data_IF_949123330642
#
_entry.id   IF_949123330642
#
_cell.length_a   1.000
_cell.length_b   1.000
_cell.length_c   1.000
_cell.angle_alpha   90.00
_cell.angle_beta   90.00
_cell.angle_gamma   90.00
#
_symmetry.space_group_name_H-M   'P 1'
#
loop_
_entity.id
_entity.type
_entity.pdbx_description
1 polymer ?
#
# COMPACT_ATOMS: atom_id res chain seq x y z
N UNK A 1 32.41 -47.34 34.72
CA UNK A 1 31.25 -47.31 34.47
C UNK A 1 30.59 -47.05 33.10
N UNK A 2 29.73 -48.11 32.83
CA UNK A 2 29.15 -47.76 31.44
C UNK A 2 28.00 -47.12 32.01
N UNK A 3 27.79 -45.92 31.33
CA UNK A 3 26.28 -45.67 30.70
C UNK A 3 26.16 -46.16 29.53
N UNK A 4 24.45 -47.57 29.67
CA UNK A 4 23.92 -47.70 28.37
C UNK A 4 23.21 -46.65 27.68
N UNK A 5 23.34 -45.97 26.51
CA UNK A 5 22.74 -45.27 25.91
C UNK A 5 21.70 -46.38 25.40
N UNK A 6 20.06 -46.13 26.12
CA UNK A 6 19.03 -46.37 25.62
C UNK A 6 18.67 -46.27 23.87
N UNK A 7 18.66 -47.15 23.08
CA UNK A 7 18.41 -46.77 21.92
C UNK A 7 17.02 -46.48 21.61
N UNK A 8 16.74 -44.75 21.30
CA UNK A 8 14.94 -44.80 20.74
C UNK A 8 14.96 -45.60 20.00
N UNK A 9 13.55 -46.44 20.70
CA UNK A 9 12.80 -47.28 19.55
C UNK A 9 12.32 -46.68 18.04
N UNK A 10 12.33 -47.22 17.05
CA UNK A 10 11.95 -46.75 15.35
C UNK A 10 11.02 -46.12 15.24
N UNK A 11 11.04 -44.81 14.72
CA UNK A 11 10.24 -43.61 14.98
C UNK A 11 8.97 -43.87 13.86
N UNK A 12 7.97 -43.98 15.01
CA UNK A 12 6.49 -44.68 14.04
C UNK A 12 6.58 -43.86 12.70
N UNK A 13 6.23 -44.45 11.75
CA UNK A 13 5.45 -44.35 10.66
C UNK A 13 4.11 -42.61 10.58
N UNK A 14 4.33 -42.09 10.16
CA UNK A 14 3.33 -41.29 10.08
C UNK A 14 2.03 -41.85 10.01
N UNK A 15 0.54 -41.38 10.44
CA UNK A 15 -0.38 -42.72 9.99
C UNK A 15 -1.03 -41.91 8.66
N UNK A 16 -1.56 -42.41 7.95
CA UNK A 16 -2.55 -41.90 6.50
C UNK A 16 -3.39 -40.65 7.11
N UNK A 17 -3.46 -40.91 7.94
CA UNK A 17 -4.60 -39.69 8.23
C UNK A 17 -4.27 -38.71 8.66
N UNK A 18 -3.07 -38.32 9.30
CA UNK A 18 -2.66 -37.26 9.59
C UNK A 18 -3.30 -36.08 8.73
N UNK A 19 -3.25 -35.33 9.24
CA UNK A 19 -4.44 -33.90 8.69
C UNK A 19 -2.71 -32.89 7.78
N UNK A 20 -2.78 -33.12 6.64
CA UNK A 20 -1.67 -32.53 5.76
C UNK A 20 -1.63 -30.58 5.89
N UNK A 21 -1.41 -29.95 7.02
CA UNK A 21 -1.21 -28.99 7.50
C UNK A 21 -0.74 -27.91 5.72
N UNK A 22 0.23 -28.57 5.70
CA UNK A 22 0.71 -28.04 4.16
C UNK A 22 -0.17 -27.44 2.75
N UNK A 23 -0.87 -28.62 2.66
CA UNK A 23 -2.17 -28.83 1.88
C UNK A 23 -3.30 -28.31 2.35
N UNK A 24 -3.48 -27.73 3.42
CA UNK A 24 -4.57 -27.03 3.91
C UNK A 24 -4.12 -25.69 3.43
N UNK A 25 -2.94 -25.29 4.16
CA UNK A 25 -2.60 -24.12 3.74
C UNK A 25 -2.55 -23.54 2.20
N UNK A 26 -2.27 -24.62 1.23
CA UNK A 26 -2.10 -24.07 0.11
C UNK A 26 -3.61 -23.55 -0.41
N UNK A 27 -4.61 -24.87 -0.45
CA UNK A 27 -5.98 -24.64 -0.90
C UNK A 27 -6.28 -23.33 -0.04
N UNK A 28 -6.22 -22.98 1.54
CA UNK A 28 -6.51 -21.20 2.11
C UNK A 28 -6.26 -20.17 1.20
N UNK A 29 -4.52 -20.33 0.93
CA UNK A 29 -3.84 -19.33 -0.12
C UNK A 29 -4.50 -19.36 -1.22
N UNK A 30 -5.00 -20.45 -2.25
CA UNK A 30 -5.30 -20.09 -3.42
C UNK A 30 -7.01 -20.23 -3.55
N UNK A 31 -7.65 -20.14 -2.40
CA UNK A 31 -8.78 -19.55 -2.20
C UNK A 31 -8.83 -18.12 -2.26
N UNK A 32 -7.98 -17.81 -0.97
CA UNK A 32 -7.99 -16.31 -0.74
C UNK A 32 -7.13 -15.54 -2.19
N UNK A 33 -6.36 -16.13 -2.67
CA UNK A 33 -6.29 -15.52 -3.95
C UNK A 33 -7.08 -15.40 -4.83
N UNK A 34 -7.90 -16.30 -5.27
CA UNK A 34 -9.55 -16.71 -5.88
C UNK A 34 -10.09 -15.57 -5.36
N UNK A 35 -10.61 -15.64 -4.54
CA UNK A 35 -11.74 -14.40 -3.81
C UNK A 35 -11.18 -12.49 -4.07
N UNK A 36 -9.81 -12.51 -3.76
CA UNK A 36 -8.78 -11.18 -3.91
C UNK A 36 -8.58 -10.85 -5.59
N UNK A 37 -8.96 -12.39 -6.06
CA UNK A 37 -8.52 -11.54 -7.62
C UNK A 37 -10.10 -11.23 -8.40
N UNK A 38 -11.34 -11.47 -7.80
CA UNK A 38 -12.96 -11.74 -8.39
C UNK A 38 -13.42 -10.21 -7.85
N UNK A 39 -12.91 -9.11 -7.95
CA UNK A 39 -13.75 -7.74 -7.77
C UNK A 39 -15.41 -8.39 -8.25
N UNK A 40 -16.17 -8.06 -7.15
CA UNK A 40 -17.43 -8.11 -7.62
C UNK A 40 -18.19 -6.72 -8.34
N UNK A 41 -18.95 -7.48 -9.57
CA UNK A 41 -20.01 -5.92 -10.47
C UNK A 41 -19.93 -4.42 -9.61
N UNK A 42 -20.32 -4.87 -8.63
CA UNK A 42 -20.50 -3.58 -7.29
C UNK A 42 -19.33 -3.23 -6.78
N UNK A 43 -18.27 -3.51 -6.93
CA UNK A 43 -17.39 -2.74 -6.48
C UNK A 43 -16.12 -2.40 -7.60
N UNK A 44 -16.63 -2.62 -8.57
CA UNK A 44 -16.39 -2.21 -9.83
C UNK A 44 -16.70 -0.86 -10.35
N UNK A 45 -18.42 -0.87 -9.75
CA UNK A 45 -19.20 0.33 -9.77
C UNK A 45 -18.82 1.56 -9.32
N UNK A 46 -19.03 1.09 -7.94
CA UNK A 46 -18.31 1.78 -6.38
C UNK A 46 -16.59 2.33 -6.93
N UNK A 47 -16.09 1.82 -7.69
CA UNK A 47 -14.65 2.01 -7.81
C UNK A 47 -14.84 3.01 -8.99
N UNK A 48 -15.48 2.66 -10.04
CA UNK A 48 -16.24 3.93 -11.45
C UNK A 48 -16.31 5.55 -10.65
N UNK A 49 -17.65 5.20 -9.92
CA UNK A 49 -18.49 6.05 -9.48
C UNK A 49 -17.37 6.71 -8.33
N UNK A 50 -16.64 6.47 -7.80
CA UNK A 50 -15.67 7.17 -6.84
C UNK A 50 -14.42 8.04 -7.46
N UNK A 51 -14.08 7.41 -8.22
CA UNK A 51 -12.73 7.76 -9.34
C UNK A 51 -13.91 8.78 -10.41
N UNK A 52 -15.20 8.90 -10.64
CA UNK A 52 -15.73 10.01 -11.34
C UNK A 52 -15.80 11.06 -10.55
N UNK A 53 -16.02 11.10 -9.29
CA UNK A 53 -16.12 11.63 -8.07
C UNK A 53 -15.22 12.71 -7.96
N UNK A 54 -13.99 12.19 -7.59
CA UNK A 54 -12.58 12.44 -7.12
C UNK A 54 -12.24 13.17 -8.33
N UNK A 55 -12.03 12.77 -9.79
CA UNK A 55 -11.79 13.82 -10.75
C UNK A 55 -12.36 15.05 -10.60
N UNK A 56 -14.03 15.02 -10.72
CA UNK A 56 -15.13 15.94 -10.91
C UNK A 56 -15.09 16.74 -9.54
N UNK A 57 -14.45 16.56 -8.45
CA UNK A 57 -14.97 17.52 -7.17
C UNK A 57 -13.73 18.08 -6.35
N UNK A 58 -12.83 17.49 -6.99
CA UNK A 58 -11.24 18.13 -6.95
C UNK A 58 -10.79 19.14 -8.41
N UNK A 59 -11.40 18.82 -9.41
CA UNK A 59 -11.08 19.80 -11.04
C UNK A 59 -9.63 18.78 -11.16
N UNK A 60 -9.60 17.55 -11.24
CA UNK A 60 -8.33 16.90 -11.84
C UNK A 60 -8.36 16.70 -12.89
N UNK A 61 -7.30 17.28 -14.23
CA UNK A 61 -7.44 17.05 -15.52
C UNK A 61 -6.89 15.63 -15.69
N UNK A 62 -7.39 14.43 -16.42
CA UNK A 62 -7.31 13.54 -16.63
C UNK A 62 -5.58 13.95 -18.01
N UNK A 63 -4.71 12.60 -17.60
CA UNK A 63 -3.19 12.92 -18.22
C UNK A 63 -2.64 13.37 -17.70
N UNK A 64 -3.15 14.96 -17.13
CA UNK A 64 -2.17 15.69 -16.65
C UNK A 64 -1.60 15.49 -15.00
N UNK A 65 -3.26 15.34 -14.35
CA UNK A 65 -2.91 14.57 -12.99
C UNK A 65 -3.37 12.93 -12.44
N UNK A 66 -3.41 12.60 -13.52
CA UNK A 66 -3.39 11.34 -13.12
C UNK A 66 -2.67 10.15 -14.57
N UNK A 67 -2.26 9.34 -14.08
CA UNK A 67 -1.58 8.60 -14.98
C UNK A 67 -2.47 7.19 -15.17
N UNK A 68 -2.19 6.49 -15.75
CA UNK A 68 -2.99 5.26 -16.10
C UNK A 68 -2.08 3.96 -16.33
N UNK A 69 -1.42 3.51 -15.16
CA UNK A 69 -1.14 2.34 -15.46
C UNK A 69 -1.65 1.02 -15.45
N UNK A 70 -0.64 0.57 -16.83
CA UNK A 70 -1.24 -0.81 -17.12
C UNK A 70 -0.68 -1.82 -16.67
N UNK A 71 -1.57 -2.68 -16.15
CA UNK A 71 -0.99 -4.01 -15.01
C UNK A 71 -1.92 -5.32 -15.49
N UNK A 72 -1.26 -6.87 -15.84
CA UNK A 72 -1.81 -7.68 -15.98
C UNK A 72 -3.49 -7.45 -16.70
N UNK A 73 -3.70 -7.05 -17.77
CA UNK A 73 -5.14 -6.33 -18.20
C UNK A 73 -5.59 -5.45 -17.32
N UNK A 74 -5.37 -4.80 -16.21
CA UNK A 74 -5.77 -3.87 -15.23
C UNK A 74 -5.59 -2.69 -15.84
N UNK A 75 -6.45 -1.64 -15.49
CA UNK A 75 -6.09 -0.21 -15.06
C UNK A 75 -5.70 0.20 -13.99
N UNK A 76 -4.62 0.49 -13.66
CA UNK A 76 -4.41 0.90 -12.09
C UNK A 76 -4.46 2.63 -12.05
N UNK A 77 -5.46 3.46 -11.91
CA UNK A 77 -5.01 5.14 -11.64
C UNK A 77 -3.71 5.34 -10.68
N UNK A 78 -3.19 6.36 -11.09
CA UNK A 78 -1.92 6.79 -10.26
C UNK A 78 -2.24 8.37 -10.05
N UNK A 79 -2.32 9.07 -9.30
CA UNK A 79 -2.98 10.04 -9.28
C UNK A 79 -1.38 10.95 -8.76
N UNK A 80 -0.54 11.77 -10.09
CA UNK A 80 0.40 12.76 -9.26
C UNK A 80 0.76 13.83 -8.67
N UNK A 81 1.54 14.67 -8.49
CA UNK A 81 1.45 15.14 -7.20
C UNK A 81 0.90 16.23 -7.58
N UNK A 82 0.77 17.14 -8.64
CA UNK A 82 -0.36 17.94 -9.01
C UNK A 82 -1.22 17.64 -8.85
N UNK A 83 -1.91 16.30 -8.65
CA UNK A 83 -3.03 15.78 -8.74
C UNK A 83 -3.68 15.79 -6.73
N UNK A 84 -2.52 15.54 -6.35
CA UNK A 84 -2.21 15.19 -4.78
C UNK A 84 -2.23 16.26 -4.11
N UNK A 85 -2.23 17.71 -5.17
CA UNK A 85 -2.11 18.84 -4.19
C UNK A 85 -3.53 19.91 -4.52
N UNK A 86 -4.08 19.30 -6.00
CA UNK A 86 -5.43 19.67 -5.81
C UNK A 86 -6.36 18.85 -4.69
N UNK A 87 -6.01 18.01 -4.73
CA UNK A 87 -7.54 16.89 -3.90
C UNK A 87 -6.91 17.38 -2.25
N UNK A 88 -5.54 17.90 -2.05
CA UNK A 88 -5.12 18.80 -0.59
C UNK A 88 -6.19 19.60 -0.70
N UNK A 89 -5.87 20.61 -0.84
CA UNK A 89 -6.41 22.19 -1.22
C UNK A 89 -7.63 21.93 -1.51
N UNK A 90 -8.67 21.05 -2.27
CA UNK A 90 -10.32 20.75 -2.16
C UNK A 90 -10.88 20.57 -1.04
N UNK A 91 -10.18 19.84 -0.47
CA UNK A 91 -10.83 18.66 0.93
C UNK A 91 -10.45 19.73 2.01
N UNK A 92 -9.31 20.69 2.07
CA UNK A 92 -8.99 21.74 3.03
C UNK A 92 -8.25 20.45 4.34
N UNK A 93 -7.33 19.61 3.60
CA UNK A 93 -6.83 18.49 4.34
C UNK A 93 -5.62 19.12 4.48
N UNK A 94 -5.27 18.95 6.18
CA UNK A 94 -3.69 19.62 6.88
C UNK A 94 -2.90 18.72 7.04
N UNK A 95 -1.70 18.50 6.60
CA UNK A 95 -1.14 17.52 6.91
C UNK A 95 0.13 18.01 7.38
N UNK A 96 0.85 17.82 8.75
CA UNK A 96 1.93 17.52 9.38
C UNK A 96 3.10 16.64 8.90
N UNK A 97 4.26 16.85 9.08
CA UNK A 97 5.56 16.02 9.30
C UNK A 97 5.92 15.68 10.58
N UNK A 98 6.47 14.73 10.63
CA UNK A 98 7.38 14.51 11.65
C UNK A 98 8.63 13.90 11.71
N UNK A 99 9.64 14.23 11.78
CA UNK A 99 10.78 13.09 11.57
C UNK A 99 11.08 11.74 12.72
N UNK A 100 11.21 10.59 12.07
CA UNK A 100 11.29 9.54 12.75
C UNK A 100 12.46 8.39 12.67
N UNK A 101 13.07 8.50 11.83
CA UNK A 101 14.58 8.22 11.31
C UNK A 101 15.27 9.64 9.59
N UNK A 102 16.49 9.84 10.29
CA UNK A 102 16.96 10.45 9.18
C UNK A 102 18.59 10.22 9.29
N UNK A 103 18.72 9.31 8.67
CA UNK A 103 20.13 8.58 9.00
C UNK A 103 21.01 9.04 7.40
N UNK A 104 22.05 8.75 7.08
CA UNK A 104 23.08 8.98 5.78
C UNK A 104 22.47 8.51 4.21
N UNK A 105 21.78 6.80 4.42
CA UNK A 105 21.11 5.87 3.40
C UNK A 105 19.52 5.91 4.01
N UNK A 106 19.69 6.35 4.73
CA UNK A 106 17.62 5.76 5.07
C UNK A 106 16.67 6.96 5.78
N UNK A 107 15.84 6.99 5.53
CA UNK A 107 15.02 8.55 5.94
C UNK A 107 13.48 7.67 6.30
N UNK A 108 12.88 7.85 7.16
CA UNK A 108 11.26 7.44 7.88
C UNK A 108 11.03 8.92 8.16
N UNK A 109 9.58 9.46 7.23
CA UNK A 109 8.77 10.47 8.00
C UNK A 109 7.79 9.87 8.11
N UNK A 110 6.62 10.54 9.35
CA UNK A 110 5.45 10.28 9.87
C UNK A 110 4.85 11.32 9.48
N UNK A 111 3.85 11.49 8.44
CA UNK A 111 2.98 12.40 7.74
C UNK A 111 1.52 11.81 8.59
N UNK A 112 1.10 12.86 9.39
CA UNK A 112 -0.59 12.88 10.16
C UNK A 112 -1.21 13.97 9.37
N UNK A 113 -2.72 13.34 8.16
CA UNK A 113 -3.67 13.91 7.84
C UNK A 113 -4.93 14.38 8.19
N UNK A 114 -5.12 15.45 8.08
CA UNK A 114 -6.83 15.79 9.08
C UNK A 114 -7.65 16.54 7.83
N UNK A 115 -8.78 16.02 7.94
CA UNK A 115 -9.78 16.24 6.71
C UNK A 115 -11.03 16.55 8.00
N UNK A 116 -11.87 17.97 8.20
CA UNK A 116 -12.99 18.15 8.09
C UNK A 116 -14.31 17.53 7.83
N UNK A 117 -14.53 16.36 8.23
CA UNK A 117 -15.68 15.67 7.57
C UNK A 117 -17.18 16.97 7.94
N UNK A 118 -18.18 16.12 8.11
CA UNK A 118 -19.42 17.32 8.39
C UNK A 118 -19.47 17.02 9.54
N UNK A 119 -19.36 16.05 10.47
CA UNK A 119 -19.89 15.88 12.02
C UNK A 119 -18.40 15.58 12.52
N UNK A 120 -17.46 14.86 12.11
CA UNK A 120 -16.12 14.46 12.83
C UNK A 120 -14.78 15.10 11.75
N UNK A 121 -14.08 15.18 12.43
CA UNK A 121 -12.58 15.00 11.54
C UNK A 121 -12.11 14.01 11.23
N UNK A 122 -11.48 12.98 10.37
CA UNK A 122 -10.72 12.30 10.08
C UNK A 122 -9.58 12.82 10.11
N UNK A 123 -8.36 11.80 10.58
CA UNK A 123 -6.99 12.01 11.09
C UNK A 123 -6.85 10.38 10.45
N UNK A 124 -5.89 10.83 9.58
CA UNK A 124 -4.98 9.23 9.24
C UNK A 124 -3.35 10.12 9.59
N UNK A 125 -2.77 8.67 10.13
CA UNK A 125 -1.05 8.73 9.96
C UNK A 125 -0.57 7.81 9.27
N UNK A 126 0.32 8.05 8.16
CA UNK A 126 0.96 7.10 7.63
C UNK A 126 2.67 7.75 7.56
N UNK A 127 3.23 6.22 6.96
CA UNK A 127 4.78 6.19 7.06
C UNK A 127 5.28 6.63 5.09
N UNK A 128 6.66 7.21 5.12
CA UNK A 128 6.99 7.39 3.80
C UNK A 128 8.25 6.79 4.02
N UNK A 129 9.57 6.45 3.60
CA UNK A 129 10.92 5.88 3.52
C UNK A 129 11.30 6.12 2.32
N UNK A 130 13.01 6.23 2.56
CA UNK A 130 13.49 6.27 1.25
C UNK A 130 14.76 5.73 1.40
N UNK A 131 15.24 4.69 0.77
CA UNK A 131 16.76 4.09 0.95
C UNK A 131 17.19 4.16 -0.32
N UNK A 132 18.31 4.75 0.03
CA UNK A 132 19.50 4.68 -0.59
C UNK A 132 20.81 4.03 -1.20
N UNK A 133 21.34 3.34 -2.16
CA UNK A 133 22.07 1.85 -2.53
C UNK A 133 21.42 1.18 -3.16
N UNK A 134 22.41 0.11 -3.07
CA UNK A 134 21.71 -1.00 -3.97
C UNK A 134 20.38 -1.99 -2.71
N UNK A 135 19.30 -2.31 -3.99
CA UNK A 135 18.41 -2.83 -3.36
C UNK A 135 16.72 -1.56 -2.59
N UNK A 136 17.82 -0.41 -3.06
CA UNK A 136 16.85 0.51 -1.97
C UNK A 136 15.66 1.38 -3.56
N UNK A 137 15.04 1.96 -2.82
CA UNK A 137 13.66 2.93 -3.67
C UNK A 137 14.20 4.38 -3.39
N UNK A 138 14.96 4.27 -3.44
CA UNK A 138 15.42 6.28 -3.49
C UNK A 138 16.79 5.96 -4.54
N UNK A 139 16.56 6.65 -6.06
CA UNK A 139 18.18 6.76 -6.53
C UNK A 139 19.02 7.98 -6.50
N UNK A 140 18.52 8.86 -5.43
CA UNK A 140 18.54 10.53 -5.48
C UNK A 140 19.42 10.78 -3.87
N UNK A 141 20.12 11.39 -3.56
CA UNK A 141 20.89 11.31 -2.14
C UNK A 141 19.83 12.30 -1.27
N UNK A 142 18.62 12.97 -2.00
CA UNK A 142 17.51 13.80 -1.44
C UNK A 142 16.39 12.84 -0.80
N UNK A 143 17.14 12.26 0.36
CA UNK A 143 15.91 11.12 1.38
C UNK A 143 15.25 11.83 2.15
N UNK A 144 15.13 12.76 2.73
CA UNK A 144 14.42 13.51 3.60
C UNK A 144 12.81 13.95 2.66
N UNK A 145 13.54 14.34 1.37
CA UNK A 145 12.41 15.17 0.74
C UNK A 145 11.52 13.98 -0.02
N UNK A 146 12.29 12.73 -0.27
CA UNK A 146 11.66 11.32 -0.85
C UNK A 146 10.62 10.70 -0.10
N UNK A 147 11.25 10.79 0.86
CA UNK A 147 10.29 10.14 2.08
C UNK A 147 8.93 11.08 2.55
N UNK A 148 9.58 12.70 2.79
CA UNK A 148 8.27 13.17 3.27
C UNK A 148 7.04 13.19 1.55
N UNK A 149 7.50 13.47 0.81
CA UNK A 149 6.72 13.00 -0.97
C UNK A 149 5.75 11.94 -0.67
N UNK A 150 6.70 10.94 -0.61
CA UNK A 150 5.98 9.65 -0.12
C UNK A 150 4.71 9.40 0.86
N UNK A 151 5.01 10.00 2.52
CA UNK A 151 4.01 10.12 3.41
C UNK A 151 3.49 10.76 2.92
N UNK A 152 3.32 12.41 2.12
CA UNK A 152 2.39 13.35 2.24
C UNK A 152 1.21 12.56 0.96
N UNK A 153 1.57 12.10 0.35
CA UNK A 153 0.73 11.34 -1.19
C UNK A 153 -0.26 10.75 -0.77
N UNK A 154 0.38 9.28 0.22
CA UNK A 154 -0.30 8.53 1.24
C UNK A 154 -1.14 9.09 2.17
N UNK A 155 -0.65 10.21 3.37
CA UNK A 155 -1.92 10.01 3.72
C UNK A 155 -2.72 11.29 3.45
N UNK A 156 -2.32 12.10 1.90
CA UNK A 156 -3.94 12.47 1.46
C UNK A 156 -4.56 11.38 0.86
N UNK A 157 -4.25 10.79 0.03
CA UNK A 157 -4.84 9.34 -0.26
C UNK A 157 -5.60 8.45 0.61
N UNK A 158 -5.10 8.61 1.40
CA UNK A 158 -5.55 7.68 2.70
C UNK A 158 -6.76 8.13 3.47
N UNK A 159 -6.65 9.37 3.78
CA UNK A 159 -7.62 9.90 4.76
C UNK A 159 -8.82 10.53 3.51
N UNK A 160 -9.27 10.79 2.69
CA UNK A 160 -9.89 10.75 1.42
C UNK A 160 -10.22 9.30 0.91
N UNK A 161 -10.10 7.84 1.72
CA UNK A 161 -10.14 6.98 1.04
C UNK A 161 -10.09 6.06 -0.04
N UNK A 162 -9.73 6.88 -0.86
CA UNK A 162 -8.72 6.76 -2.31
C UNK A 162 -8.45 5.65 -2.40
N UNK A 163 -7.46 4.85 -0.97
CA UNK A 163 -6.76 3.66 -1.33
C UNK A 163 -7.89 2.45 -1.38
N UNK A 164 -8.88 2.45 -0.91
CA UNK A 164 -9.91 1.68 -1.04
C UNK A 164 -10.50 1.36 -1.97
N UNK A 165 -10.10 1.99 -2.99
CA UNK A 165 -10.55 1.99 -4.17
C UNK A 165 -9.77 1.89 -5.11
N UNK A 166 -8.84 1.58 -4.76
CA UNK A 166 -7.13 0.66 -5.33
C UNK A 166 -6.65 2.09 -6.51
N UNK A 167 -6.75 3.45 -5.95
CA UNK A 167 -6.06 5.05 -6.42
C UNK A 167 -5.17 4.79 -5.34
N UNK A 168 -3.82 4.97 -6.10
CA UNK A 168 -2.82 4.98 -5.48
C UNK A 168 -1.61 6.47 -6.14
N UNK A 169 -0.58 6.71 -5.36
CA UNK A 169 0.03 7.51 -5.44
C UNK A 169 1.60 7.46 -6.60
N UNK A 170 1.23 7.80 -7.40
CA UNK A 170 3.00 8.10 -8.14
C UNK A 170 4.31 7.14 -7.61
N UNK A 171 4.16 7.76 -6.39
CA UNK A 171 5.44 7.04 -5.45
C UNK A 171 5.46 5.89 -5.30
N UNK A 172 4.26 5.04 -5.55
CA UNK A 172 3.81 3.69 -5.12
C UNK A 172 3.75 2.70 -6.56
N UNK A 173 3.76 3.65 -8.01
CA UNK A 173 4.02 2.98 -8.55
C UNK A 173 4.82 2.07 -9.18
N UNK A 174 6.56 2.60 -8.76
CA UNK A 174 7.85 1.32 -8.55
C UNK A 174 7.24 0.03 -7.96
N UNK A 175 6.44 -0.42 -6.86
CA UNK A 175 6.52 -1.33 -6.12
C UNK A 175 5.44 -2.23 -6.84
N UNK A 176 4.86 -1.56 -8.04
CA UNK A 176 4.15 -2.25 -9.12
C UNK A 176 4.58 -2.93 -10.06
N UNK A 177 5.65 -2.24 -9.94
CA UNK A 177 7.16 -2.62 -11.51
C UNK A 177 7.50 -4.03 -11.13
N UNK A 178 8.16 -4.17 -9.72
CA UNK A 178 8.74 -5.00 -9.15
C UNK A 178 8.40 -6.30 -9.11
N UNK A 179 7.28 -7.32 -9.86
CA UNK A 179 6.58 -8.44 -9.54
C UNK A 179 6.26 -9.26 -11.08
#
# INVERSE_FOLDING_TARGET
>A
NGAEVEALGPMEEPREDAFNWQEAQRQDEAEVKEIRSKKSPAQIVARRDFLNALVKENGLIPDEDIHKLQRGGKVIPIIKRTGIEKIQYMNRITVTFEEKILERDFAVIKATAEMEGQYDTFRIETYGSALFGKGGNCTNNYLAEMAEKRAYARAVLKVTGAYKFGVYAEDESDDFKKT
#
